data_IF_466450057946
#
_entry.id   IF_466450057946
#
_cell.length_a   1.000
_cell.length_b   1.000
_cell.length_c   1.000
_cell.angle_alpha   90.00
_cell.angle_beta   90.00
_cell.angle_gamma   90.00
#
_symmetry.space_group_name_H-M   'P 1'
#
loop_
_entity.id
_entity.type
_entity.pdbx_description
1 polymer ?
#
# COMPACT_ATOMS: atom_id res chain seq x y z
N UNK A 1 -41.64 66.09 1.02
CA UNK A 1 -41.10 65.43 -0.50
C UNK A 1 -40.18 64.23 -1.05
N UNK A 2 -41.45 63.86 -1.71
CA UNK A 2 -41.71 63.86 -2.70
C UNK A 2 -40.49 63.28 -4.07
N UNK A 3 -40.42 62.23 -4.34
CA UNK A 3 -41.36 61.60 -5.58
C UNK A 3 -41.17 60.20 -5.78
N UNK A 4 -42.49 59.66 -6.16
CA UNK A 4 -42.61 58.19 -6.64
C UNK A 4 -42.24 58.03 -7.73
N UNK A 5 -41.23 56.94 -8.38
CA UNK A 5 -41.55 56.20 -9.69
C UNK A 5 -41.45 54.84 -9.42
N UNK A 6 -43.17 54.34 -10.03
CA UNK A 6 -43.52 52.70 -10.18
C UNK A 6 -42.61 53.02 -11.33
N UNK A 7 -42.04 51.55 -11.36
CA UNK A 7 -41.91 50.90 -13.08
C UNK A 7 -42.57 49.12 -13.20
N UNK A 8 -43.27 48.75 -13.59
CA UNK A 8 -43.74 47.93 -14.37
C UNK A 8 -43.09 46.69 -14.56
N UNK A 9 -44.04 45.87 -14.19
CA UNK A 9 -43.70 44.17 -15.14
C UNK A 9 -43.56 44.22 -16.13
N UNK A 10 -42.42 43.79 -16.70
CA UNK A 10 -42.45 43.04 -17.91
C UNK A 10 -42.11 41.46 -17.60
N UNK A 11 -43.27 40.91 -17.70
CA UNK A 11 -43.79 39.44 -17.68
C UNK A 11 -43.18 38.62 -19.21
N UNK A 12 -42.01 38.38 -19.40
CA UNK A 12 -41.51 38.20 -20.42
C UNK A 12 -41.99 36.38 -20.67
N UNK A 13 -42.55 36.24 -21.77
CA UNK A 13 -42.98 34.89 -21.76
C UNK A 13 -42.48 34.45 -22.62
N UNK A 14 -41.10 33.61 -22.37
CA UNK A 14 -40.11 32.41 -23.17
C UNK A 14 -41.00 31.50 -23.82
N UNK A 15 -41.60 31.36 -24.93
CA UNK A 15 -42.20 30.35 -25.44
C UNK A 15 -41.15 28.91 -25.31
N UNK A 16 -41.39 28.20 -24.72
CA UNK A 16 -40.77 26.71 -24.51
C UNK A 16 -41.78 25.97 -25.44
N UNK A 17 -40.51 26.18 -27.04
CA UNK A 17 -40.84 24.82 -27.84
C UNK A 17 -41.02 23.85 -27.20
N UNK A 18 -42.06 22.76 -27.05
CA UNK A 18 -42.05 21.58 -27.03
C UNK A 18 -41.46 20.71 -27.76
N UNK A 19 -40.06 20.68 -27.74
CA UNK A 19 -39.47 18.92 -28.31
C UNK A 19 -39.62 17.91 -26.73
N UNK A 20 -39.10 16.87 -28.08
CA UNK A 20 -39.10 15.74 -27.09
C UNK A 20 -38.37 15.91 -25.74
N UNK A 21 -39.07 15.96 -24.72
CA UNK A 21 -38.28 15.99 -23.61
C UNK A 21 -37.11 15.41 -23.65
N UNK A 22 -35.94 15.78 -23.17
CA UNK A 22 -34.79 15.42 -22.87
C UNK A 22 -34.34 14.29 -21.72
N UNK A 23 -34.64 12.64 -21.85
CA UNK A 23 -34.60 11.86 -20.95
C UNK A 23 -33.71 12.13 -19.75
N UNK A 24 -32.85 13.42 -19.78
CA UNK A 24 -31.52 13.54 -18.96
C UNK A 24 -32.00 14.64 -17.78
N UNK A 25 -33.19 15.38 -18.25
CA UNK A 25 -33.78 16.40 -17.37
C UNK A 25 -34.86 15.76 -16.37
N UNK A 26 -34.78 14.52 -16.33
CA UNK A 26 -35.70 13.62 -15.13
C UNK A 26 -35.06 13.87 -14.01
N UNK A 27 -36.16 14.40 -13.00
CA UNK A 27 -35.48 14.65 -11.53
C UNK A 27 -35.21 13.32 -10.92
N UNK A 28 -34.29 13.12 -9.96
CA UNK A 28 -34.14 11.15 -9.43
C UNK A 28 -34.96 11.67 -8.06
N UNK A 29 -35.84 10.81 -7.89
CA UNK A 29 -36.19 10.25 -6.34
C UNK A 29 -34.89 9.98 -5.29
N UNK A 30 -35.27 11.29 -4.43
CA UNK A 30 -33.98 10.56 -3.11
C UNK A 30 -33.96 9.39 -2.74
N UNK A 31 -35.25 8.75 -2.52
CA UNK A 31 -35.07 7.04 -2.27
C UNK A 31 -35.26 6.40 -3.19
N UNK A 32 -34.28 5.51 -3.02
CA UNK A 32 -33.62 4.36 -4.17
C UNK A 32 -34.73 3.73 -4.73
N UNK A 33 -35.68 3.13 -3.01
CA UNK A 33 -36.33 2.39 -3.33
C UNK A 33 -37.79 2.66 -4.14
N UNK A 34 -37.79 3.60 -4.05
CA UNK A 34 -38.97 4.35 -4.81
C UNK A 34 -39.01 3.90 -6.45
N UNK A 35 -37.96 3.74 -6.85
CA UNK A 35 -37.89 4.01 -8.58
C UNK A 35 -38.31 3.17 -9.18
N UNK A 36 -38.50 1.47 -8.90
CA UNK A 36 -39.15 0.90 -9.79
C UNK A 36 -40.68 1.16 -10.00
N UNK A 37 -41.51 1.91 -9.16
CA UNK A 37 -42.66 2.42 -9.10
C UNK A 37 -42.58 4.35 -9.95
N UNK A 38 -41.66 4.38 -10.63
CA UNK A 38 -41.47 5.36 -11.28
C UNK A 38 -42.00 5.38 -12.27
N UNK A 39 -42.75 5.42 -12.91
CA UNK A 39 -43.05 5.39 -14.56
C UNK A 39 -42.44 6.61 -15.63
N UNK A 40 -42.04 7.50 -14.82
CA UNK A 40 -41.62 9.09 -15.52
C UNK A 40 -40.24 8.48 -15.44
N UNK A 41 -39.75 7.95 -14.62
CA UNK A 41 -38.06 7.53 -14.39
C UNK A 41 -37.78 6.35 -15.45
N UNK A 42 -38.88 5.30 -15.58
CA UNK A 42 -38.49 4.14 -16.28
C UNK A 42 -38.92 4.69 -17.41
N UNK A 43 -39.70 5.47 -18.08
CA UNK A 43 -39.92 6.06 -19.72
C UNK A 43 -38.28 6.27 -19.55
N UNK A 44 -37.93 7.48 -18.86
CA UNK A 44 -36.90 8.13 -19.13
C UNK A 44 -35.45 7.21 -19.26
N UNK A 45 -35.18 6.31 -18.29
CA UNK A 45 -34.09 5.16 -18.37
C UNK A 45 -34.03 4.59 -19.41
N UNK A 46 -35.27 4.28 -19.95
CA UNK A 46 -35.39 3.18 -21.50
C UNK A 46 -35.13 4.04 -23.27
N UNK A 47 -35.00 5.16 -22.99
CA UNK A 47 -34.22 6.40 -23.68
C UNK A 47 -33.02 6.62 -23.65
N UNK A 48 -32.36 6.16 -22.60
CA UNK A 48 -30.73 6.37 -22.38
C UNK A 48 -30.24 5.12 -23.32
N UNK A 49 -28.78 5.90 -23.98
CA UNK A 49 -28.27 5.05 -24.51
C UNK A 49 -27.30 3.84 -23.06
N UNK A 50 -27.08 2.67 -23.61
CA UNK A 50 -26.30 1.81 -22.79
C UNK A 50 -25.16 2.13 -21.88
N UNK A 51 -24.23 3.38 -21.97
CA UNK A 51 -23.17 3.80 -21.29
C UNK A 51 -23.82 4.46 -20.48
N UNK A 52 -24.94 5.39 -20.82
CA UNK A 52 -25.76 6.31 -19.42
C UNK A 52 -26.33 5.79 -18.82
N UNK A 53 -27.15 4.70 -18.97
CA UNK A 53 -27.66 3.70 -18.43
C UNK A 53 -26.70 2.75 -17.01
N UNK A 54 -25.45 2.60 -17.66
CA UNK A 54 -24.74 2.14 -16.62
C UNK A 54 -24.18 2.78 -15.49
N UNK A 55 -23.86 4.08 -16.29
CA UNK A 55 -23.34 5.55 -15.25
C UNK A 55 -24.48 5.34 -14.16
N UNK A 56 -25.53 5.66 -14.63
CA UNK A 56 -26.62 5.89 -13.58
C UNK A 56 -27.00 5.34 -12.64
N UNK A 57 -26.85 3.40 -13.04
CA UNK A 57 -26.82 2.42 -12.28
C UNK A 57 -25.46 2.48 -11.43
N UNK A 58 -24.59 2.99 -11.61
CA UNK A 58 -23.41 2.79 -10.87
C UNK A 58 -23.40 4.17 -9.73
N UNK A 59 -23.93 5.08 -10.15
CA UNK A 59 -24.70 5.86 -9.70
C UNK A 59 -25.48 5.74 -8.14
N UNK A 60 -26.23 5.17 -8.39
CA UNK A 60 -27.06 4.56 -7.66
C UNK A 60 -26.50 4.11 -6.65
N UNK A 61 -26.07 2.90 -7.15
CA UNK A 61 -25.49 2.11 -6.26
C UNK A 61 -24.39 2.20 -5.42
N UNK A 62 -23.42 3.45 -6.04
CA UNK A 62 -22.59 3.94 -4.84
C UNK A 62 -23.52 5.34 -3.63
N UNK A 63 -24.58 5.60 -4.60
CA UNK A 63 -25.40 6.83 -3.44
C UNK A 63 -25.85 5.75 -2.55
N UNK A 64 -26.68 4.66 -2.67
CA UNK A 64 -27.02 3.53 -1.80
C UNK A 64 -25.89 3.30 -1.05
N UNK A 65 -25.61 2.48 -1.32
CA UNK A 65 -24.20 2.54 -0.30
C UNK A 65 -23.63 3.40 0.57
N UNK A 66 -23.24 4.48 -0.16
CA UNK A 66 -23.33 5.60 0.77
C UNK A 66 -24.13 6.04 1.70
N UNK A 67 -25.49 5.75 1.62
CA UNK A 67 -26.19 6.09 2.70
C UNK A 67 -26.77 4.54 3.74
N UNK A 68 -26.92 3.80 3.05
CA UNK A 68 -26.34 2.42 4.24
C UNK A 68 -25.43 2.78 5.30
N UNK A 69 -24.63 2.93 4.78
CA UNK A 69 -23.13 3.45 5.53
C UNK A 69 -23.18 4.78 6.42
N UNK A 70 -24.49 5.51 6.39
CA UNK A 70 -24.65 6.68 7.44
C UNK A 70 -24.51 7.94 6.29
N UNK A 71 -23.66 8.02 5.00
CA UNK A 71 -23.49 9.42 4.34
C UNK A 71 -25.22 10.03 3.48
N UNK A 72 -24.91 10.88 3.19
CA UNK A 72 -26.11 11.56 2.70
C UNK A 72 -26.55 10.27 0.97
N UNK A 73 -27.78 10.25 0.70
CA UNK A 73 -28.25 9.66 -0.05
C UNK A 73 -28.08 10.36 -1.31
N UNK A 74 -28.89 10.06 -2.05
CA UNK A 74 -28.87 10.84 -3.22
C UNK A 74 -29.92 12.48 -3.33
N UNK A 75 -28.87 13.51 -3.30
CA UNK A 75 -29.41 14.93 -3.07
C UNK A 75 -30.63 15.78 -3.84
N UNK A 76 -31.52 15.99 -3.42
CA UNK A 76 -33.02 16.64 -3.76
C UNK A 76 -32.20 17.70 -5.14
N UNK A 77 -33.35 17.37 -5.99
CA UNK A 77 -33.15 18.09 -7.04
C UNK A 77 -32.28 17.44 -8.23
N UNK A 78 -31.13 16.31 -8.41
CA UNK A 78 -30.16 15.72 -8.98
C UNK A 78 -31.05 15.07 -10.15
N UNK A 79 -30.91 15.21 -11.28
CA UNK A 79 -31.54 14.50 -12.28
C UNK A 79 -30.41 13.71 -13.33
N UNK A 80 -30.85 12.85 -13.76
CA UNK A 80 -30.30 12.00 -14.86
C UNK A 80 -29.02 12.24 -15.32
N UNK A 81 -28.58 13.67 -16.11
CA UNK A 81 -28.79 13.87 -16.45
C UNK A 81 -27.00 14.76 -15.49
N UNK A 82 -26.97 15.34 -14.44
CA UNK A 82 -25.83 15.59 -13.43
C UNK A 82 -25.79 14.77 -12.70
N UNK A 83 -26.45 13.43 -12.39
CA UNK A 83 -25.89 11.85 -11.97
C UNK A 83 -24.90 11.35 -12.72
N UNK A 84 -25.19 11.38 -14.18
CA UNK A 84 -24.22 10.65 -15.27
C UNK A 84 -22.98 11.44 -15.36
N UNK A 85 -23.00 12.54 -15.33
CA UNK A 85 -21.68 14.03 -15.02
C UNK A 85 -21.14 13.26 -13.37
N UNK A 86 -21.44 13.66 -12.77
CA UNK A 86 -21.47 13.02 -11.22
C UNK A 86 -20.80 11.72 -11.30
N UNK A 87 -21.06 10.61 -12.18
CA UNK A 87 -20.27 9.50 -11.73
C UNK A 87 -19.20 9.19 -12.71
N UNK A 88 -19.31 10.17 -14.24
CA UNK A 88 -18.30 10.25 -14.64
C UNK A 88 -17.13 10.59 -14.46
N UNK A 89 -16.98 12.26 -13.89
CA UNK A 89 -15.97 12.62 -12.50
C UNK A 89 -15.73 12.08 -11.85
N UNK A 90 -16.44 11.15 -11.53
CA UNK A 90 -16.11 9.84 -10.06
C UNK A 90 -15.13 9.15 -10.65
N UNK A 91 -15.60 8.28 -11.82
CA UNK A 91 -14.76 7.27 -12.60
C UNK A 91 -13.77 7.81 -13.09
N UNK A 92 -13.51 8.96 -13.73
CA UNK A 92 -12.31 9.62 -14.01
C UNK A 92 -11.50 9.79 -12.94
N UNK A 93 -11.74 10.18 -11.81
CA UNK A 93 -11.50 10.61 -10.27
C UNK A 93 -10.30 9.84 -10.28
N UNK A 94 -11.47 8.48 -10.00
CA UNK A 94 -10.68 7.08 -9.42
C UNK A 94 -9.81 6.54 -10.31
N UNK A 95 -10.03 6.52 -11.64
CA UNK A 95 -9.36 6.42 -12.69
C UNK A 95 -6.85 6.91 -12.42
N UNK A 96 -7.90 8.69 -12.11
CA UNK A 96 -6.49 9.06 -12.21
C UNK A 96 -5.98 8.93 -11.21
N UNK A 97 -6.29 8.74 -9.80
CA UNK A 97 -5.97 8.15 -8.47
C UNK A 97 -5.64 7.00 -8.70
N UNK A 98 -5.85 6.04 -9.06
CA UNK A 98 -5.32 4.33 -9.53
C UNK A 98 -4.00 4.68 -10.32
N UNK A 99 -3.99 5.33 -11.35
CA UNK A 99 -3.17 5.49 -12.15
C UNK A 99 -1.74 6.17 -11.02
N UNK A 100 -2.10 7.09 -10.50
CA UNK A 100 -1.12 7.69 -10.38
C UNK A 100 -0.68 6.39 -8.74
N UNK A 101 -1.22 5.54 -8.04
CA UNK A 101 -0.84 4.90 -7.34
C UNK A 101 0.10 3.87 -8.01
N UNK A 102 -0.40 3.21 -9.05
CA UNK A 102 -0.03 2.37 -9.83
C UNK A 102 1.43 2.95 -10.09
N UNK A 103 1.22 3.97 -11.05
CA UNK A 103 2.79 4.48 -11.38
C UNK A 103 3.85 4.76 -9.91
N UNK A 104 3.26 5.19 -8.82
CA UNK A 104 4.56 5.56 -7.34
C UNK A 104 4.78 3.97 -7.24
N UNK A 105 3.55 2.95 -7.21
CA UNK A 105 4.14 1.23 -6.70
C UNK A 105 5.02 0.89 -7.75
N UNK A 106 5.06 1.50 -9.08
CA UNK A 106 5.58 0.72 -9.87
C UNK A 106 7.52 1.12 -9.65
N UNK A 107 7.31 3.19 -9.60
CA UNK A 107 8.80 3.47 -9.59
C UNK A 107 9.37 3.12 -8.06
N UNK A 108 8.66 3.12 -6.84
CA UNK A 108 9.00 2.88 -5.54
C UNK A 108 9.57 1.42 -5.67
N UNK A 109 9.50 0.05 -6.79
CA UNK A 109 9.52 -1.04 -6.35
C UNK A 109 11.08 -1.36 -7.64
N UNK A 110 10.55 -0.45 -8.62
CA UNK A 110 12.11 0.24 -9.52
C UNK A 110 13.42 0.20 -8.48
N UNK A 111 12.86 1.64 -7.69
CA UNK A 111 14.21 1.50 -6.64
C UNK A 111 14.53 1.30 -5.91
N UNK A 112 13.64 0.33 -5.40
CA UNK A 112 13.42 -0.85 -4.35
C UNK A 112 14.54 -2.04 -5.23
N UNK A 113 14.02 -2.41 -5.99
CA UNK A 113 15.29 -3.46 -7.00
C UNK A 113 16.66 -3.02 -7.03
N UNK A 114 16.63 -1.38 -7.70
CA UNK A 114 18.01 -0.97 -7.89
C UNK A 114 18.98 -0.78 -6.70
N UNK A 115 18.42 -0.47 -5.55
CA UNK A 115 19.02 -0.05 -4.45
C UNK A 115 19.20 -1.75 -3.66
N UNK A 116 18.45 -2.64 -4.01
CA UNK A 116 18.54 -4.05 -3.58
C UNK A 116 19.85 -4.43 -4.09
N UNK A 117 19.85 -4.21 -5.64
CA UNK A 117 20.96 -4.70 -6.13
C UNK A 117 22.31 -4.24 -6.04
N UNK A 118 22.41 -2.94 -5.59
CA UNK A 118 23.42 -1.71 -5.11
C UNK A 118 24.14 -2.27 -3.76
N UNK A 119 22.94 -2.96 -2.77
CA UNK A 119 23.27 -3.03 -1.23
C UNK A 119 23.60 -4.06 -1.98
N UNK A 120 23.33 -5.19 -2.56
CA UNK A 120 24.20 -6.60 -2.37
C UNK A 120 25.19 -6.54 -2.96
N UNK A 121 26.01 -5.80 -3.58
CA UNK A 121 26.85 -6.10 -4.76
C UNK A 121 27.90 -5.01 -3.71
N UNK A 122 27.32 -3.85 -3.14
CA UNK A 122 28.29 -3.49 -1.69
C UNK A 122 29.03 -4.43 -0.64
N UNK A 123 27.86 -5.15 -0.32
CA UNK A 123 28.27 -6.16 0.83
C UNK A 123 28.10 -7.49 0.21
N UNK A 124 28.63 -8.74 0.60
CA UNK A 124 28.42 -10.22 0.54
C UNK A 124 28.21 -10.71 1.91
N UNK A 125 27.23 -11.45 2.47
CA UNK A 125 26.97 -12.08 3.66
C UNK A 125 27.16 -13.63 3.31
N UNK A 126 27.86 -13.99 4.67
CA UNK A 126 27.57 -15.97 4.60
C UNK A 126 27.47 -16.10 6.01
N UNK A 127 26.43 -17.15 6.32
CA UNK A 127 26.36 -18.16 7.28
C UNK A 127 27.63 -18.45 7.21
N UNK A 128 27.91 -18.03 8.67
CA UNK A 128 29.63 -19.08 8.94
C UNK A 128 29.13 -20.18 9.91
N UNK A 129 28.27 -19.77 10.99
CA UNK A 129 27.94 -20.59 12.15
C UNK A 129 26.35 -19.88 12.54
N UNK A 130 25.54 -21.15 12.84
CA UNK A 130 24.59 -21.10 13.30
C UNK A 130 24.50 -22.49 14.56
N UNK A 131 24.38 -22.11 15.52
CA UNK A 131 23.97 -23.43 16.59
C UNK A 131 23.68 -22.95 18.18
N UNK A 132 22.71 -24.07 18.37
CA UNK A 132 21.85 -23.76 19.80
C UNK A 132 23.01 -23.87 21.11
N UNK A 133 22.48 -23.43 21.77
CA UNK A 133 23.28 -23.57 22.97
C UNK A 133 22.41 -23.19 24.31
N UNK A 134 22.93 -24.65 24.60
CA UNK A 134 21.76 -24.87 26.10
C UNK A 134 22.26 -23.85 27.03
N UNK A 135 21.24 -23.38 27.86
CA UNK A 135 21.25 -23.00 29.43
C UNK A 135 22.47 -23.65 30.41
N UNK A 136 23.56 -23.12 30.67
CA UNK A 136 24.53 -23.24 31.89
C UNK A 136 24.41 -22.68 33.32
N UNK A 137 23.99 -23.09 34.06
CA UNK A 137 24.28 -22.38 35.27
C UNK A 137 25.52 -22.18 35.46
N UNK A 138 26.29 -23.13 35.74
CA UNK A 138 27.97 -22.81 36.06
C UNK A 138 28.95 -22.18 34.74
N UNK A 139 28.45 -22.18 33.73
CA UNK A 139 28.71 -21.17 32.80
C UNK A 139 28.62 -19.49 32.96
N UNK A 140 27.21 -19.14 33.97
CA UNK A 140 26.52 -18.03 33.90
C UNK A 140 25.64 -17.56 32.53
N UNK A 141 25.37 -18.67 32.10
CA UNK A 141 24.34 -18.97 30.81
C UNK A 141 23.07 -19.32 31.41
N UNK A 142 21.86 -18.32 31.55
CA UNK A 142 20.16 -18.63 32.01
C UNK A 142 19.66 -18.89 31.56
N UNK A 143 19.66 -18.47 30.51
CA UNK A 143 18.71 -18.85 29.02
C UNK A 143 19.30 -19.65 27.76
N UNK A 144 18.45 -20.41 27.45
CA UNK A 144 18.86 -21.39 25.96
C UNK A 144 19.12 -20.04 25.30
N UNK A 145 19.73 -20.09 23.92
CA UNK A 145 19.75 -19.06 23.00
C UNK A 145 20.22 -19.97 21.71
N UNK A 146 20.65 -19.18 20.60
CA UNK A 146 20.70 -19.42 19.57
C UNK A 146 22.88 -18.51 19.36
N UNK A 147 23.69 -18.85 18.81
CA UNK A 147 24.49 -17.80 18.43
C UNK A 147 24.90 -18.55 16.89
N UNK A 148 24.93 -16.96 16.43
CA UNK A 148 25.30 -16.67 14.92
C UNK A 148 26.56 -15.96 14.46
N UNK A 149 27.16 -16.42 13.48
CA UNK A 149 28.48 -16.07 13.01
C UNK A 149 28.29 -15.89 11.67
N UNK A 150 28.21 -14.83 11.17
CA UNK A 150 28.63 -14.15 9.86
C UNK A 150 29.26 -13.56 9.21
N UNK A 151 29.72 -13.89 8.11
CA UNK A 151 30.52 -13.24 7.34
C UNK A 151 29.96 -11.97 6.57
N UNK A 152 30.72 -11.05 6.79
CA UNK A 152 30.84 -9.62 5.92
C UNK A 152 31.59 -8.92 5.08
N UNK A 153 31.82 -9.02 3.89
CA UNK A 153 32.80 -8.62 3.11
C UNK A 153 32.45 -7.41 2.13
N UNK A 154 32.54 -6.31 3.12
CA UNK A 154 32.71 -5.13 2.13
C UNK A 154 34.04 -4.90 0.89
N UNK A 155 32.94 -5.13 -0.14
CA UNK A 155 33.26 -4.90 -1.89
C UNK A 155 33.31 -4.01 -2.27
N UNK A 156 33.11 -2.44 -1.44
CA UNK A 156 33.65 -1.14 -2.10
C UNK A 156 34.95 -0.74 -1.27
N UNK A 157 35.62 0.42 -2.06
CA UNK A 157 36.79 0.94 -1.83
C UNK A 157 36.07 1.94 -0.15
N UNK A 158 35.21 2.02 0.24
CA UNK A 158 35.16 3.04 1.43
C UNK A 158 34.71 2.44 2.52
N UNK A 159 35.17 2.89 3.61
CA UNK A 159 35.16 2.17 5.27
C UNK A 159 33.34 2.14 5.35
N UNK A 160 33.10 0.79 6.14
CA UNK A 160 31.48 0.71 6.35
C UNK A 160 31.74 1.29 7.96
N UNK A 161 30.33 1.55 8.55
CA UNK A 161 30.73 2.27 9.56
C UNK A 161 29.57 1.37 10.49
N UNK A 162 28.30 0.76 9.99
CA UNK A 162 27.43 0.27 9.86
C UNK A 162 26.39 -0.18 9.26
N UNK A 163 26.62 -1.50 9.58
CA UNK A 163 25.25 -2.53 8.61
C UNK A 163 24.09 -2.78 9.39
N UNK A 164 23.06 -2.35 8.38
CA UNK A 164 21.89 -3.31 9.30
C UNK A 164 20.81 -3.74 8.27
N UNK A 165 20.13 -4.71 8.53
CA UNK A 165 19.66 -5.33 7.87
C UNK A 165 18.86 -7.37 8.32
N UNK A 166 17.83 -7.54 7.89
CA UNK A 166 17.34 -8.61 8.40
C UNK A 166 17.63 -10.01 7.61
N UNK A 167 18.04 -11.00 8.75
CA UNK A 167 19.04 -12.45 8.57
C UNK A 167 17.61 -13.13 8.08
N UNK A 168 17.53 -13.76 7.40
CA UNK A 168 16.02 -14.87 6.74
C UNK A 168 17.03 -16.24 6.45
N UNK A 169 15.94 -16.84 7.39
CA UNK A 169 16.28 -18.64 7.33
C UNK A 169 14.81 -18.91 6.53
N UNK A 170 15.17 -19.59 6.10
CA UNK A 170 14.17 -20.39 5.33
C UNK A 170 14.27 -22.14 5.17
N UNK A 171 13.29 -22.93 4.83
CA UNK A 171 13.49 -24.42 4.66
C UNK A 171 13.76 -24.19 3.10
N UNK A 172 13.49 -25.42 2.51
CA UNK A 172 14.41 -26.16 1.64
C UNK A 172 13.08 -25.83 0.46
N UNK A 173 12.09 -26.15 0.89
CA UNK A 173 10.80 -25.27 -0.34
C UNK A 173 10.60 -23.39 -0.39
N UNK A 174 11.49 -23.14 0.70
CA UNK A 174 11.56 -21.68 0.94
C UNK A 174 10.98 -21.11 1.64
N UNK A 175 9.75 -21.67 2.85
CA UNK A 175 9.09 -21.31 3.36
C UNK A 175 10.31 -20.39 4.61
N UNK A 176 9.53 -19.00 4.84
CA UNK A 176 10.48 -18.42 6.18
C UNK A 176 10.20 -19.43 7.51
N UNK A 177 11.33 -19.77 8.13
CA UNK A 177 11.33 -20.32 9.35
C UNK A 177 11.19 -19.14 10.27
N UNK A 178 12.12 -18.33 10.10
CA UNK A 178 12.85 -17.42 11.47
C UNK A 178 13.40 -16.03 10.97
N UNK A 179 13.04 -14.59 11.00
CA UNK A 179 13.28 -13.58 10.32
C UNK A 179 13.83 -12.64 11.63
N UNK A 180 15.28 -12.36 11.29
CA UNK A 180 15.86 -11.67 12.44
C UNK A 180 16.59 -10.41 12.23
N UNK A 181 16.25 -9.12 12.90
CA UNK A 181 16.70 -7.96 12.40
C UNK A 181 18.03 -7.82 13.22
N UNK A 182 19.16 -7.02 12.41
CA UNK A 182 20.40 -7.14 12.77
C UNK A 182 21.22 -5.77 12.39
N UNK A 183 21.83 -5.39 13.36
CA UNK A 183 22.64 -4.46 13.06
C UNK A 183 23.98 -4.77 13.86
N UNK A 184 25.08 -4.10 13.17
CA UNK A 184 26.24 -4.19 13.47
C UNK A 184 26.87 -2.65 13.53
N UNK A 185 27.04 -2.37 14.58
CA UNK A 185 27.71 -0.88 14.42
C UNK A 185 29.47 -0.92 14.22
N UNK A 186 30.23 -2.02 14.35
CA UNK A 186 31.57 -2.71 14.19
C UNK A 186 32.07 -1.77 12.56
N UNK A 187 33.34 -1.09 12.36
CA UNK A 187 34.07 -0.92 11.45
C UNK A 187 34.05 -2.54 10.69
N UNK A 188 33.83 -2.41 8.85
CA UNK A 188 34.46 -3.11 8.10
C UNK A 188 34.89 -2.04 7.00
N UNK A 189 36.32 -2.37 7.24
CA UNK A 189 37.05 -1.98 6.15
C UNK A 189 37.03 -1.99 4.89
N UNK A 190 37.29 -0.99 4.10
CA UNK A 190 36.92 -1.17 2.44
C UNK A 190 37.98 -2.53 1.71
N UNK A 191 37.30 -3.24 0.98
CA UNK A 191 37.63 -4.94 0.30
C UNK A 191 38.06 -5.38 1.76
N UNK A 192 37.98 -5.62 3.26
CA UNK A 192 37.92 -6.49 3.88
C UNK A 192 36.81 -7.40 3.91
N UNK A 193 37.06 -8.31 5.06
CA UNK A 193 36.15 -9.88 5.50
C UNK A 193 35.93 -9.40 7.18
N UNK A 194 34.91 -9.01 7.80
CA UNK A 194 35.02 -9.59 9.56
C UNK A 194 34.04 -10.35 9.55
N UNK A 195 34.16 -10.72 10.93
CA UNK A 195 33.14 -11.51 11.42
C UNK A 195 32.26 -11.10 12.32
N UNK A 196 30.82 -11.26 11.85
CA UNK A 196 29.95 -10.05 13.02
C UNK A 196 29.83 -11.48 13.97
N UNK A 197 29.59 -11.83 15.64
CA UNK A 197 29.27 -12.71 16.20
C UNK A 197 27.96 -11.98 17.15
N UNK A 198 26.76 -12.76 17.04
CA UNK A 198 25.85 -12.37 17.95
C UNK A 198 25.31 -13.73 18.50
N UNK A 199 24.28 -13.31 19.42
CA UNK A 199 22.86 -14.04 19.68
C UNK A 199 21.56 -13.44 19.51
N UNK A 200 20.65 -14.54 19.84
CA UNK A 200 19.54 -14.32 20.01
C UNK A 200 19.10 -15.60 21.00
N UNK A 201 17.78 -14.82 21.67
CA UNK A 201 16.85 -15.84 22.60
C UNK A 201 16.83 -17.01 21.80
N UNK A 202 16.23 -18.37 22.75
CA UNK A 202 15.64 -19.13 22.13
C UNK A 202 14.33 -19.56 23.04
N UNK A 203 12.99 -19.27 22.42
CA UNK A 203 11.70 -19.28 22.81
C UNK A 203 10.68 -20.35 22.66
N UNK A 204 10.94 -21.57 23.52
CA UNK A 204 9.96 -23.18 22.99
C UNK A 204 8.94 -22.82 22.61
N UNK A 205 8.10 -21.86 23.08
CA UNK A 205 6.35 -21.39 22.97
C UNK A 205 6.64 -20.66 21.42
N UNK A 206 8.00 -20.31 21.05
CA UNK A 206 7.56 -19.80 19.40
C UNK A 206 8.25 -20.94 18.79
N UNK A 207 6.90 -21.63 17.62
CA UNK A 207 7.01 -22.07 16.93
C UNK A 207 7.88 -22.14 15.86
N UNK A 208 8.71 -20.33 15.24
CA UNK A 208 9.57 -20.25 14.62
C UNK A 208 11.02 -20.44 15.02
N UNK A 209 11.04 -20.77 16.24
CA UNK A 209 12.62 -20.71 17.40
C UNK A 209 12.85 -22.55 17.07
N UNK A 210 11.05 -23.18 17.92
CA UNK A 210 10.94 -24.71 17.87
C UNK A 210 11.51 -25.21 16.62
N UNK A 211 11.10 -24.80 15.03
CA UNK A 211 11.58 -25.27 13.55
C UNK A 211 13.06 -24.83 13.18
N UNK A 212 13.26 -23.57 13.83
CA UNK A 212 14.66 -23.28 13.48
C UNK A 212 15.55 -24.14 14.57
N UNK A 213 15.40 -24.83 15.43
CA UNK A 213 16.18 -25.64 16.23
C UNK A 213 16.27 -27.06 15.66
N UNK A 214 14.85 -27.24 15.05
CA UNK A 214 15.33 -29.02 14.89
C UNK A 214 15.24 -28.91 13.35
N UNK A 215 15.81 -27.55 12.81
CA UNK A 215 15.96 -27.81 11.38
C UNK A 215 17.21 -28.05 10.93
N UNK A 216 17.80 -29.46 10.41
CA UNK A 216 19.07 -29.50 10.14
C UNK A 216 19.90 -28.63 8.70
N UNK A 217 21.01 -28.04 9.43
CA UNK A 217 21.67 -26.95 9.04
C UNK A 217 21.74 -27.06 7.54
N UNK A 218 21.76 -28.20 6.92
CA UNK A 218 21.95 -28.64 5.27
C UNK A 218 20.99 -28.22 4.76
N UNK A 219 19.64 -27.94 5.55
CA UNK A 219 18.58 -27.68 4.80
C UNK A 219 17.86 -26.37 4.92
N UNK A 220 18.72 -25.19 5.50
CA UNK A 220 18.57 -24.16 5.99
C UNK A 220 18.92 -23.43 4.96
N UNK A 221 18.57 -22.29 4.29
CA UNK A 221 18.75 -21.64 3.06
C UNK A 221 18.48 -20.06 4.03
N UNK A 222 19.95 -19.60 4.13
CA UNK A 222 20.35 -18.26 4.87
C UNK A 222 20.10 -16.97 3.57
N UNK A 223 20.00 -16.23 3.81
CA UNK A 223 19.35 -15.08 2.90
C UNK A 223 19.86 -13.25 4.18
N UNK A 224 20.50 -12.45 3.19
CA UNK A 224 20.51 -11.42 4.11
C UNK A 224 19.31 -9.95 3.03
N UNK A 225 18.42 -9.45 3.89
CA UNK A 225 17.81 -8.30 3.54
C UNK A 225 18.48 -7.63 3.86
N UNK A 226 19.47 -6.21 2.81
CA UNK A 226 19.69 -5.20 3.48
C UNK A 226 18.84 -4.09 3.47
N UNK A 227 18.67 -3.25 4.97
CA UNK A 227 17.86 -2.14 4.98
C UNK A 227 18.87 -1.10 5.30
N UNK A 228 19.76 -1.06 5.42
CA UNK A 228 20.52 0.16 5.50
C UNK A 228 22.37 0.15 6.21
N UNK A 229 23.45 0.55 5.37
CA UNK A 229 24.91 1.09 5.20
C UNK A 229 24.89 1.85 5.61
N UNK A 230 25.76 2.03 6.50
CA UNK A 230 26.48 3.45 6.94
C UNK A 230 27.93 3.63 6.17
N UNK A 231 28.39 4.34 5.79
CA UNK A 231 29.72 4.74 5.28
C UNK A 231 30.96 5.60 6.04
N UNK A 232 31.95 5.90 6.55
CA UNK A 232 32.77 6.66 7.51
C UNK A 232 32.59 8.57 6.71
N UNK A 233 32.42 8.34 5.62
CA UNK A 233 32.22 9.77 5.40
C UNK A 233 30.70 10.42 4.84
N UNK A 234 29.88 9.41 5.67
CA UNK A 234 28.56 9.98 6.07
C UNK A 234 27.67 9.74 4.88
N UNK A 235 28.06 8.92 3.41
CA UNK A 235 27.45 8.24 3.00
C UNK A 235 26.46 6.97 3.86
N UNK A 236 25.07 7.01 3.13
CA UNK A 236 23.99 6.33 3.59
C UNK A 236 23.72 5.92 2.60
N UNK A 237 23.22 4.21 1.89
CA UNK A 237 22.76 3.61 0.81
C UNK A 237 21.92 3.19 2.35
N UNK A 238 20.23 3.09 1.72
CA UNK A 238 18.87 2.49 2.63
C UNK A 238 18.27 2.14 1.28
N UNK A 239 17.43 0.78 1.97
CA UNK A 239 16.30 0.62 1.18
C UNK A 239 15.01 1.37 1.24
N UNK A 240 14.71 2.05 -0.09
CA UNK A 240 13.67 2.68 -0.07
C UNK A 240 12.30 1.70 0.80
N UNK A 241 11.35 2.41 1.83
CA UNK A 241 10.38 2.07 2.60
C UNK A 241 9.03 2.81 1.86
N UNK A 242 8.43 2.08 1.83
CA UNK A 242 7.07 2.21 1.34
C UNK A 242 6.00 3.06 2.76
N UNK A 243 6.56 4.08 3.45
CA UNK A 243 5.61 4.55 4.98
C UNK A 243 4.08 3.98 4.78
N UNK A 244 3.58 3.20 5.28
CA UNK A 244 2.56 2.81 5.63
C UNK A 244 1.25 3.74 6.22
#
# INVERSE_FOLDING_TARGET
MNSKAVLALALSAVLFGCGPMDPKTTVLPSDISTWKADTKLEGAVKKLGEEDKRLLVAYSMRAGLGQAFGGEGIPQGTTIGSAIETQKAWEEAQRQAKAQQDALAAEVKKKQLESLKEMNTALTTSLMELKFVPSNFQAHRIEDLFEIQIAFKNNTSEKMIGVRGTVVFKDVFGEIIKQINLSNDADIPAGQTVIYNGSFDYNQFMNEDTKLRNTDRSKLTFEWMPDTYLFEGGKKLTMPRVNG
#
